data_IF_785210185745
#
_entry.id   IF_785210185745
#
_cell.length_a   1.000
_cell.length_b   1.000
_cell.length_c   1.000
_cell.angle_alpha   90.00
_cell.angle_beta   90.00
_cell.angle_gamma   90.00
#
_symmetry.space_group_name_H-M   'P 1'
#
loop_
_entity.id
_entity.type
_entity.pdbx_description
1 polymer ?
#
# COMPACT_ATOMS: atom_id res chain seq x y z
N UNK A 1 -18.80 -16.73 -2.17
CA UNK A 1 -19.44 -16.28 -3.95
C UNK A 1 -20.60 -16.60 -3.85
N UNK A 2 -21.05 -15.66 -4.99
CA UNK A 2 -22.58 -16.43 -5.49
C UNK A 2 -22.65 -16.63 -6.58
N UNK A 3 -23.39 -17.82 -7.65
CA UNK A 3 -23.09 -17.91 -8.92
C UNK A 3 -24.73 -17.06 -9.64
N UNK A 4 -24.47 -16.52 -10.52
CA UNK A 4 -25.84 -15.80 -10.73
C UNK A 4 -25.78 -16.43 -12.49
N UNK A 5 -27.11 -16.71 -12.44
CA UNK A 5 -27.74 -17.38 -13.73
C UNK A 5 -29.06 -16.20 -14.13
N UNK A 6 -29.13 -16.09 -15.29
CA UNK A 6 -30.60 -15.33 -15.89
C UNK A 6 -31.28 -16.33 -16.61
N UNK A 7 -32.18 -16.61 -15.66
CA UNK A 7 -32.94 -18.22 -15.93
C UNK A 7 -34.17 -17.96 -16.66
N UNK A 8 -34.67 -16.73 -17.22
CA UNK A 8 -35.22 -16.38 -18.87
C UNK A 8 -34.27 -16.67 -19.61
N UNK A 9 -33.42 -16.92 -19.88
CA UNK A 9 -32.52 -17.18 -21.08
C UNK A 9 -32.11 -18.36 -20.81
N UNK A 10 -31.15 -18.77 -19.77
CA UNK A 10 -30.51 -20.24 -19.29
C UNK A 10 -30.58 -20.21 -18.06
N UNK A 11 -30.57 -21.62 -17.47
CA UNK A 11 -30.11 -21.85 -16.34
C UNK A 11 -28.87 -22.40 -16.40
N UNK A 12 -28.20 -21.90 -16.88
CA UNK A 12 -26.37 -22.08 -17.27
C UNK A 12 -25.94 -20.88 -16.10
N UNK A 13 -25.02 -21.01 -15.36
CA UNK A 13 -24.08 -20.00 -14.44
C UNK A 13 -23.32 -18.77 -16.29
N UNK A 14 -23.95 -17.62 -15.56
CA UNK A 14 -23.41 -15.99 -16.57
C UNK A 14 -22.09 -15.90 -15.83
N UNK A 15 -22.23 -15.43 -14.48
CA UNK A 15 -21.37 -14.96 -13.67
C UNK A 15 -21.15 -15.14 -12.42
N UNK A 16 -20.16 -14.78 -11.23
CA UNK A 16 -19.88 -15.61 -10.18
C UNK A 16 -19.29 -14.41 -9.51
N UNK A 17 -19.46 -13.40 -8.42
CA UNK A 17 -19.55 -12.43 -7.67
C UNK A 17 -18.27 -13.89 -6.70
N UNK A 18 -16.70 -13.48 -6.86
CA UNK A 18 -16.21 -14.26 -5.91
C UNK A 18 -15.62 -13.85 -4.63
N UNK A 19 -15.81 -13.05 -4.15
CA UNK A 19 -15.39 -11.83 -3.38
C UNK A 19 -13.87 -12.41 -3.11
N UNK A 20 -13.77 -12.29 -1.77
CA UNK A 20 -12.43 -12.43 -1.69
C UNK A 20 -11.16 -13.91 -1.93
N UNK A 21 -12.34 -15.24 -2.15
CA UNK A 21 -11.80 -16.17 -2.73
C UNK A 21 -10.84 -16.40 -4.17
N UNK A 22 -11.54 -15.21 -5.06
CA UNK A 22 -10.66 -15.66 -6.85
C UNK A 22 -10.72 -14.43 -7.29
N UNK A 23 -9.51 -13.80 -7.05
CA UNK A 23 -9.06 -12.26 -8.04
C UNK A 23 -8.53 -12.48 -9.54
N UNK A 24 -8.82 -11.44 -10.28
CA UNK A 24 -8.07 -11.16 -11.42
C UNK A 24 -6.33 -11.73 -11.07
N UNK A 25 -6.01 -12.76 -11.92
CA UNK A 25 -4.93 -13.14 -12.01
C UNK A 25 -3.69 -13.58 -10.71
N UNK A 26 -5.18 -13.72 -9.36
CA UNK A 26 -4.55 -13.63 -7.80
C UNK A 26 -5.74 -14.48 -7.44
N UNK A 27 -5.08 -15.18 -5.79
CA UNK A 27 -5.88 -15.08 -4.56
C UNK A 27 -6.16 -14.51 -3.82
N UNK A 28 -7.17 -14.60 -2.78
CA UNK A 28 -6.73 -13.96 -1.08
C UNK A 28 -5.92 -14.16 -0.48
N UNK A 29 -5.26 -13.90 0.44
CA UNK A 29 -4.61 -14.33 1.17
C UNK A 29 -4.58 -14.66 1.97
N UNK A 30 -4.15 -15.64 2.97
CA UNK A 30 -4.58 -17.30 3.59
C UNK A 30 -3.95 -16.54 5.27
N UNK A 31 -3.48 -15.68 5.62
CA UNK A 31 -2.80 -15.46 6.25
C UNK A 31 -3.86 -14.46 7.24
N UNK A 32 -4.42 -13.47 6.20
CA UNK A 32 -5.24 -12.48 6.97
C UNK A 32 -6.21 -13.01 7.75
N UNK A 33 -6.84 -14.48 7.59
CA UNK A 33 -8.13 -14.49 8.38
C UNK A 33 -7.82 -16.13 9.47
N UNK A 34 -6.99 -15.98 10.52
CA UNK A 34 -7.19 -16.71 11.79
C UNK A 34 -8.31 -17.15 12.42
N UNK A 35 -9.20 -17.80 11.41
CA UNK A 35 -10.76 -18.64 12.09
C UNK A 35 -10.54 -19.99 12.09
N UNK A 36 -10.94 -20.93 12.78
CA UNK A 36 -11.08 -22.04 12.52
C UNK A 36 -11.56 -22.79 11.17
N UNK A 37 -11.49 -23.37 10.48
CA UNK A 37 -11.41 -24.04 9.18
C UNK A 37 -11.28 -22.93 8.14
N UNK A 38 -10.43 -21.92 8.33
CA UNK A 38 -9.91 -20.73 7.25
C UNK A 38 -8.34 -20.93 7.22
N UNK A 39 -8.01 -21.42 6.24
CA UNK A 39 -6.62 -21.81 5.67
C UNK A 39 -6.67 -22.22 4.80
N UNK A 40 -5.23 -22.23 4.38
CA UNK A 40 -4.63 -22.85 2.50
C UNK A 40 -5.70 -24.08 2.10
N UNK A 41 -6.39 -24.82 2.52
CA UNK A 41 -7.50 -26.31 2.62
C UNK A 41 -8.25 -25.59 1.86
N UNK A 42 -9.14 -24.67 2.57
CA UNK A 42 -10.39 -24.52 3.09
C UNK A 42 -10.33 -23.34 1.80
N UNK A 43 -9.27 -22.73 1.08
CA UNK A 43 -9.03 -21.70 0.02
C UNK A 43 -8.80 -22.63 -1.21
N UNK A 44 -7.95 -23.52 -1.10
CA UNK A 44 -7.58 -24.86 -2.11
C UNK A 44 -9.21 -25.05 -2.63
N UNK A 45 -10.04 -26.03 -1.27
CA UNK A 45 -10.88 -26.94 -1.68
C UNK A 45 -12.10 -25.66 -2.96
N UNK A 46 -12.32 -24.17 -1.99
CA UNK A 46 -12.89 -23.04 -2.65
C UNK A 46 -12.67 -23.04 -4.12
N UNK A 47 -11.75 -22.72 -4.27
CA UNK A 47 -10.89 -22.93 -5.40
C UNK A 47 -11.31 -23.86 -6.52
N UNK A 48 -11.18 -24.83 -6.02
CA UNK A 48 -11.65 -26.17 -6.80
C UNK A 48 -13.02 -26.18 -7.12
N UNK A 49 -14.17 -25.60 -6.18
CA UNK A 49 -15.83 -25.55 -6.92
C UNK A 49 -15.75 -24.36 -7.55
N UNK A 50 -15.09 -23.28 -7.22
CA UNK A 50 -15.04 -22.27 -8.43
C UNK A 50 -14.74 -22.54 -9.90
N UNK A 51 -13.33 -23.71 -9.83
CA UNK A 51 -13.07 -24.04 -11.40
C UNK A 51 -13.92 -25.47 -11.91
N UNK A 52 -14.79 -25.51 -11.19
CA UNK A 52 -16.01 -26.66 -12.01
C UNK A 52 -16.87 -25.80 -12.82
N UNK A 53 -17.19 -24.36 -12.72
CA UNK A 53 -18.23 -23.37 -13.45
C UNK A 53 -17.16 -23.28 -14.71
N UNK A 54 -18.23 -23.37 -16.17
CA UNK A 54 -17.74 -23.27 -17.26
C UNK A 54 -16.47 -22.15 -17.77
N UNK A 55 -15.69 -22.23 -18.83
CA UNK A 55 -14.84 -21.51 -19.02
C UNK A 55 -14.99 -19.66 -19.45
N UNK A 56 -16.64 -19.63 -20.22
CA UNK A 56 -17.09 -18.52 -20.10
C UNK A 56 -17.86 -17.82 -19.11
N UNK A 57 -17.88 -18.74 -18.14
CA UNK A 57 -18.76 -17.51 -16.92
C UNK A 57 -17.35 -16.73 -16.33
N UNK A 58 -18.12 -15.36 -16.33
CA UNK A 58 -17.15 -14.25 -15.83
C UNK A 58 -17.07 -14.37 -14.39
N UNK A 59 -16.23 -13.95 -14.00
CA UNK A 59 -15.70 -13.84 -12.74
C UNK A 59 -15.82 -12.23 -12.11
N UNK A 60 -16.38 -11.45 -10.88
CA UNK A 60 -16.26 -10.36 -10.46
C UNK A 60 -15.87 -10.55 -8.82
N UNK A 61 -14.52 -10.02 -8.43
CA UNK A 61 -13.97 -10.38 -7.22
C UNK A 61 -14.29 -8.92 -6.62
N UNK A 62 -13.94 -9.28 -4.91
CA UNK A 62 -14.00 -7.95 -3.96
C UNK A 62 -13.45 -6.75 -4.27
N UNK A 63 -12.26 -7.37 -4.93
CA UNK A 63 -11.01 -6.24 -5.11
C UNK A 63 -10.15 -6.33 -5.99
N UNK A 64 -9.08 -5.55 -6.48
CA UNK A 64 -8.27 -5.64 -7.52
C UNK A 64 -7.16 -4.65 -7.10
N UNK A 65 -6.17 -5.08 -8.54
CA UNK A 65 -4.51 -4.64 -8.12
C UNK A 65 -4.74 -3.05 -7.10
N UNK A 66 -3.66 -3.86 -6.37
CA UNK A 66 -3.51 -2.48 -5.03
C UNK A 66 -4.09 -2.70 -3.91
N UNK A 67 -5.06 -4.14 -3.81
CA UNK A 67 -5.48 -4.41 -2.26
C UNK A 67 -4.65 -4.84 -1.71
N UNK A 68 -4.60 -4.84 -0.37
CA UNK A 68 -3.89 -5.62 0.72
C UNK A 68 -4.31 -7.00 0.83
N UNK A 69 -5.85 -7.34 0.09
CA UNK A 69 -6.42 -8.89 0.69
C UNK A 69 -6.10 -9.77 -0.23
N UNK A 70 -4.99 -9.51 -1.51
CA UNK A 70 -4.83 -10.00 -2.25
C UNK A 70 -2.55 -10.56 -2.63
N UNK A 71 -3.13 -11.09 -3.25
CA UNK A 71 -0.97 -11.49 -3.33
C UNK A 71 -0.63 -10.04 -4.61
N UNK A 72 0.96 -10.70 -5.11
CA UNK A 72 1.38 -10.17 -5.84
C UNK A 72 1.34 -9.54 -7.07
N UNK A 73 0.14 -10.48 -7.93
CA UNK A 73 -0.30 -10.82 -9.50
C UNK A 73 -1.35 -10.22 -9.42
N UNK A 74 -2.30 -9.59 -8.84
CA UNK A 74 -3.22 -9.10 -8.85
C UNK A 74 -3.48 -8.07 -9.58
N UNK A 75 -4.14 -8.44 -10.55
CA UNK A 75 -4.14 -7.37 -11.80
C UNK A 75 -5.55 -5.98 -11.52
N UNK A 76 -4.61 -4.90 -12.06
CA UNK A 76 -6.14 -3.87 -12.16
C UNK A 76 -7.16 -3.96 -13.02
N UNK A 77 -7.79 -5.39 -13.36
CA UNK A 77 -8.86 -5.41 -13.93
C UNK A 77 -9.92 -5.70 -13.19
N UNK A 78 -10.98 -5.70 -13.42
CA UNK A 78 -12.15 -5.38 -12.75
C UNK A 78 -12.86 -6.80 -12.63
N UNK A 79 -12.96 -7.74 -13.85
CA UNK A 79 -13.30 -8.38 -14.10
C UNK A 79 -12.41 -9.47 -14.89
N UNK A 80 -12.66 -11.14 -14.97
CA UNK A 80 -11.71 -12.06 -15.75
C UNK A 80 -12.64 -12.91 -16.44
N UNK A 81 -12.44 -14.21 -16.72
CA UNK A 81 -13.54 -15.54 -17.03
C UNK A 81 -12.60 -16.79 -16.41
N UNK A 82 -13.39 -17.48 -15.89
CA UNK A 82 -13.03 -19.06 -15.33
C UNK A 82 -12.16 -19.62 -15.73
N UNK A 83 -12.41 -19.42 -17.48
CA UNK A 83 -11.49 -19.83 -18.43
C UNK A 83 -9.83 -19.28 -18.30
N UNK A 84 -9.92 -18.03 -18.77
CA UNK A 84 -8.77 -17.20 -18.21
C UNK A 84 -7.94 -17.79 -16.90
N UNK A 85 -8.15 -17.18 -15.49
CA UNK A 85 -8.14 -17.32 -14.41
C UNK A 85 -7.48 -18.86 -14.76
N UNK A 86 -8.00 -19.77 -14.99
CA UNK A 86 -7.99 -21.28 -14.93
C UNK A 86 -6.47 -21.49 -15.57
N UNK A 87 -5.60 -20.78 -16.72
CA UNK A 87 -4.87 -20.99 -17.69
C UNK A 87 -3.94 -19.91 -16.82
N UNK A 88 -3.88 -18.68 -16.60
CA UNK A 88 -2.91 -17.87 -16.45
C UNK A 88 -2.81 -17.18 -15.00
N UNK A 89 -3.97 -17.76 -13.82
CA UNK A 89 -3.80 -17.56 -12.30
C UNK A 89 -2.47 -18.14 -12.22
N UNK A 90 -1.49 -17.63 -11.27
CA UNK A 90 -0.56 -18.51 -10.76
C UNK A 90 -1.02 -19.29 -9.89
N UNK A 91 -1.77 -19.13 -8.67
CA UNK A 91 -2.34 -19.85 -7.48
C UNK A 91 -3.02 -21.43 -8.09
N UNK A 92 -3.74 -20.50 -9.23
CA UNK A 92 -4.43 -22.23 -9.94
C UNK A 92 -3.42 -23.29 -11.01
N UNK A 93 -2.16 -22.81 -11.06
CA UNK A 93 -1.24 -23.39 -11.81
C UNK A 93 -0.60 -24.73 -10.75
N UNK A 94 -0.76 -24.59 -9.45
CA UNK A 94 -0.37 -25.75 -8.77
C UNK A 94 -0.82 -26.61 -9.15
N UNK A 95 -0.12 -27.68 -8.68
CA UNK A 95 -0.40 -29.08 -9.49
C UNK A 95 -1.01 -29.93 -8.29
N UNK A 96 -0.93 -30.02 -7.50
CA UNK A 96 -1.42 -30.46 -5.62
C UNK A 96 -1.58 -29.04 -4.76
N UNK A 97 -2.45 -29.97 -4.01
CA UNK A 97 -2.32 -29.51 -2.69
C UNK A 97 -1.24 -29.14 -1.81
N UNK A 98 -0.28 -29.52 -1.71
CA UNK A 98 1.08 -29.31 -0.96
C UNK A 98 1.54 -28.55 -1.46
N UNK A 99 2.00 -28.39 -2.83
CA UNK A 99 2.52 -27.60 -3.37
C UNK A 99 1.56 -25.82 -3.85
N UNK A 100 0.70 -25.97 -3.75
CA UNK A 100 -0.14 -25.05 -3.66
C UNK A 100 -0.35 -23.96 -2.23
N UNK A 101 -0.07 -24.78 -1.06
CA UNK A 101 0.09 -24.69 0.44
C UNK A 101 1.13 -23.98 0.28
N UNK A 102 3.02 -24.73 -0.18
CA UNK A 102 3.89 -24.13 0.16
C UNK A 102 4.07 -22.55 -0.58
N UNK A 103 3.36 -22.31 -1.83
CA UNK A 103 3.34 -20.90 -2.66
C UNK A 103 2.76 -20.14 -1.63
N UNK A 104 1.23 -20.33 -1.12
CA UNK A 104 0.57 -19.06 -0.27
C UNK A 104 1.24 -19.01 0.96
N UNK A 105 1.86 -19.71 1.72
CA UNK A 105 2.29 -19.69 2.87
C UNK A 105 3.90 -18.78 2.68
N UNK A 106 4.26 -18.55 1.34
CA UNK A 106 6.01 -18.18 0.69
C UNK A 106 5.46 -16.84 0.06
N UNK A 107 4.20 -16.54 -0.24
CA UNK A 107 3.85 -15.00 -0.45
C UNK A 107 3.18 -14.36 0.23
N UNK A 108 3.27 -14.49 2.29
CA UNK A 108 2.88 -14.11 2.99
C UNK A 108 3.29 -12.20 3.20
N UNK A 109 2.74 -11.33 3.13
CA UNK A 109 3.06 -10.33 3.50
C UNK A 109 3.15 -9.81 4.59
N UNK A 110 3.59 -8.76 5.32
CA UNK A 110 3.65 -8.15 6.71
C UNK A 110 2.29 -7.19 7.03
N UNK A 111 1.66 -8.23 8.05
CA UNK A 111 0.34 -7.57 8.01
C UNK A 111 0.66 -6.12 8.90
N UNK A 112 0.07 -5.17 8.81
CA UNK A 112 0.38 -4.14 9.36
C UNK A 112 -0.89 -3.88 10.48
N UNK A 113 -0.59 -3.57 11.62
CA UNK A 113 -1.41 -2.89 13.08
C UNK A 113 -3.01 -2.46 12.48
N UNK A 114 -2.95 -1.71 11.60
CA UNK A 114 -4.39 -0.91 11.20
C UNK A 114 -4.84 -2.28 10.51
N UNK A 115 -4.90 -3.20 9.79
CA UNK A 115 -5.92 -4.23 9.13
C UNK A 115 -6.24 -5.36 10.55
N UNK A 116 -5.05 -5.36 11.38
CA UNK A 116 -5.68 -6.42 12.32
C UNK A 116 -6.27 -5.37 13.50
N UNK A 117 -6.48 -3.83 13.56
CA UNK A 117 -7.22 -3.26 14.39
C UNK A 117 -8.40 -3.37 13.52
N UNK A 118 -8.65 -3.30 12.10
CA UNK A 118 -10.48 -3.33 11.75
C UNK A 118 -10.60 -4.76 11.59
N UNK A 119 -9.78 -5.68 11.79
CA UNK A 119 -10.74 -7.19 11.79
C UNK A 119 -11.08 -7.28 13.08
N UNK A 120 -10.75 -7.01 13.94
CA UNK A 120 -11.42 -6.83 14.95
C UNK A 120 -12.20 -6.21 15.48
N UNK A 121 -12.37 -4.58 15.49
CA UNK A 121 -13.09 -4.45 15.34
C UNK A 121 -14.47 -4.87 14.58
N UNK A 122 -14.41 -5.08 13.09
CA UNK A 122 -15.33 -5.91 12.23
C UNK A 122 -16.14 -7.25 13.23
N UNK A 123 -15.27 -7.84 14.46
CA UNK A 123 -15.75 -8.78 14.92
C UNK A 123 -16.44 -8.02 16.05
N UNK A 124 -16.08 -7.58 16.11
CA UNK A 124 -16.74 -6.75 17.23
C UNK A 124 -15.97 -6.69 18.85
N UNK A 125 -14.82 -7.54 18.94
CA UNK A 125 -13.71 -8.10 19.52
C UNK A 125 -12.79 -6.31 20.09
N UNK A 126 -13.07 -5.43 19.31
CA UNK A 126 -12.86 -4.22 19.35
C UNK A 126 -13.93 -3.08 19.50
N UNK A 127 -14.61 -2.08 20.27
CA UNK A 127 -15.03 -0.86 20.33
C UNK A 127 -14.61 0.05 19.15
N UNK A 128 -15.90 0.20 18.43
CA UNK A 128 -15.58 1.47 17.07
C UNK A 128 -15.22 2.36 17.86
N UNK A 129 -14.15 3.05 17.00
CA UNK A 129 -13.62 4.56 17.43
C UNK A 129 -14.33 5.70 17.61
N UNK A 130 -13.62 6.19 18.80
CA UNK A 130 -14.58 7.29 19.10
C UNK A 130 -14.91 8.34 18.11
N UNK A 131 -15.94 8.92 17.77
CA UNK A 131 -16.14 9.62 16.97
C UNK A 131 -16.33 8.77 15.52
N UNK A 132 -16.42 7.61 15.12
CA UNK A 132 -16.69 6.83 14.15
C UNK A 132 -18.07 7.15 13.51
N UNK A 133 -19.33 7.96 14.54
CA UNK A 133 -20.43 8.43 13.68
C UNK A 133 -20.44 9.94 14.05
N UNK A 134 -20.63 10.53 13.00
CA UNK A 134 -21.32 12.03 12.78
C UNK A 134 -20.31 13.34 12.74
N UNK A 135 -19.33 12.93 12.75
CA UNK A 135 -17.91 14.13 12.80
C UNK A 135 -17.65 14.42 11.34
N UNK A 136 -18.05 15.49 11.04
CA UNK A 136 -18.17 16.34 9.56
C UNK A 136 -16.56 17.09 10.00
N UNK A 137 -15.41 16.13 9.34
CA UNK A 137 -13.96 17.32 9.35
C UNK A 137 -14.30 18.53 9.11
N UNK A 138 -13.97 19.75 9.51
CA UNK A 138 -14.15 21.17 9.17
C UNK A 138 -12.95 21.49 8.63
N UNK A 139 -12.93 22.32 6.94
CA UNK A 139 -11.82 22.62 6.50
C UNK A 139 -11.36 23.66 7.43
N UNK A 140 -9.57 23.99 7.09
CA UNK A 140 -8.85 24.47 7.90
C UNK A 140 -7.91 25.24 7.28
N UNK A 141 -7.56 26.14 7.96
CA UNK A 141 -6.73 26.94 7.02
C UNK A 141 -4.83 26.49 7.09
N UNK A 142 -3.84 26.37 6.37
CA UNK A 142 -2.79 26.43 6.83
C UNK A 142 -1.84 26.81 8.36
N UNK A 143 -2.53 28.20 8.68
CA UNK A 143 -2.07 28.56 9.97
C UNK A 143 -2.47 27.20 11.03
N UNK A 144 -4.03 26.85 11.02
CA UNK A 144 -4.16 26.04 11.98
C UNK A 144 -3.35 24.25 11.26
N UNK A 145 -3.11 23.79 10.51
CA UNK A 145 -2.16 22.64 10.33
C UNK A 145 -1.00 23.19 10.92
N UNK A 146 -0.06 24.17 10.87
CA UNK A 146 1.11 24.18 11.20
C UNK A 146 1.09 24.57 12.50
N UNK A 147 -0.27 24.69 13.01
CA UNK A 147 -0.44 25.03 14.86
C UNK A 147 -1.20 23.64 15.36
N UNK A 148 -1.34 22.98 14.38
CA UNK A 148 -1.87 21.65 14.95
C UNK A 148 -0.75 20.19 15.01
N UNK A 149 0.43 20.71 13.86
CA UNK A 149 1.76 20.09 13.75
C UNK A 149 2.37 20.30 15.24
N UNK A 150 2.52 21.28 15.35
CA UNK A 150 2.96 22.03 16.39
C UNK A 150 2.71 21.34 18.30
N UNK A 151 1.09 20.39 18.19
CA UNK A 151 0.79 20.23 19.52
C UNK A 151 0.72 18.84 19.03
N UNK A 152 1.66 18.05 18.08
CA UNK A 152 1.27 16.68 17.83
C UNK A 152 0.37 16.16 17.11
N UNK A 153 -0.40 16.64 16.48
CA UNK A 153 -1.41 16.25 15.31
C UNK A 153 -0.43 16.07 13.81
N UNK A 154 -0.90 15.21 13.55
CA UNK A 154 -0.03 14.98 12.00
C UNK A 154 -0.78 15.14 10.80
N UNK A 155 -0.20 16.21 10.36
CA UNK A 155 -0.39 15.95 8.49
C UNK A 155 -0.45 14.97 7.95
N UNK A 156 -1.56 15.04 6.78
CA UNK A 156 -1.55 14.02 6.31
C UNK A 156 -1.78 15.07 4.85
N UNK A 157 -0.48 14.65 3.82
CA UNK A 157 -0.99 14.89 2.78
C UNK A 157 -0.64 13.68 1.64
N UNK A 158 -1.88 13.81 0.84
CA UNK A 158 -2.81 12.71 0.06
C UNK A 158 -2.60 13.11 -1.39
N UNK A 159 -1.68 14.27 -1.38
CA UNK A 159 -1.21 14.62 -2.89
C UNK A 159 -0.45 13.79 -3.46
N UNK A 160 -0.58 13.74 -4.73
CA UNK A 160 0.89 12.68 -5.69
C UNK A 160 2.12 13.12 -5.38
N UNK A 161 3.02 12.35 -5.08
CA UNK A 161 4.49 12.13 -4.22
C UNK A 161 4.92 14.01 -5.05
N UNK A 162 4.83 13.79 -6.82
CA UNK A 162 5.79 14.98 -7.07
C UNK A 162 5.18 16.67 -6.58
N UNK A 163 3.55 16.46 -6.16
CA UNK A 163 3.33 17.60 -5.38
C UNK A 163 3.20 17.90 -4.45
N UNK A 164 3.41 17.28 -3.43
CA UNK A 164 4.13 16.85 -2.02
C UNK A 164 5.95 17.36 -2.13
N UNK A 165 6.47 17.10 -3.30
CA UNK A 165 7.86 16.94 -3.19
C UNK A 165 7.86 18.65 -3.50
N UNK A 166 7.35 19.30 -4.50
CA UNK A 166 7.50 20.74 -5.13
C UNK A 166 6.83 21.65 -3.42
N UNK A 167 6.38 21.04 -2.84
CA UNK A 167 5.87 21.98 -1.55
C UNK A 167 5.00 21.37 -0.87
N UNK A 168 4.96 21.03 0.95
CA UNK A 168 4.47 20.87 1.32
C UNK A 168 4.58 21.38 3.26
N UNK A 169 3.64 20.91 3.66
CA UNK A 169 3.72 21.72 5.02
C UNK A 169 4.77 21.02 6.15
N UNK A 170 5.48 22.13 6.76
CA UNK A 170 6.42 21.14 7.31
C UNK A 170 6.33 20.47 8.21
N UNK A 171 6.85 19.21 8.44
CA UNK A 171 6.78 18.05 9.16
C UNK A 171 5.12 17.15 8.60
N UNK A 172 4.91 17.53 7.35
CA UNK A 172 3.88 16.53 7.14
C UNK A 172 3.94 15.61 6.51
N UNK A 173 3.73 14.38 6.54
CA UNK A 173 3.63 12.62 5.86
C UNK A 173 3.06 12.94 4.80
N UNK A 174 3.62 12.36 3.78
CA UNK A 174 2.68 11.83 1.80
C UNK A 174 2.81 10.74 2.35
N UNK A 175 1.20 10.80 2.52
CA UNK A 175 0.24 9.73 1.68
C UNK A 175 -0.60 9.75 0.86
N UNK A 176 -0.01 9.33 -0.39
CA UNK A 176 -1.10 9.77 -1.65
C UNK A 176 -2.67 8.69 -1.41
N UNK A 177 -3.56 9.37 -1.45
CA UNK A 177 -4.57 8.95 -1.76
C UNK A 177 -4.79 7.76 -2.94
N UNK A 178 -5.08 6.48 -2.42
CA UNK A 178 -5.63 5.27 -3.47
C UNK A 178 -5.94 4.74 -2.96
N UNK A 179 -7.50 4.34 -2.86
CA UNK A 179 -8.61 3.78 -2.55
C UNK A 179 -7.97 2.60 -1.61
N UNK A 180 -7.45 1.61 -2.38
CA UNK A 180 -7.04 0.10 -2.05
C UNK A 180 -5.68 0.07 -0.85
N UNK A 181 -4.84 1.53 -1.07
CA UNK A 181 -3.35 1.23 -0.06
C UNK A 181 -3.38 2.16 0.73
N UNK A 182 -4.13 3.60 0.55
CA UNK A 182 -4.37 4.46 1.62
C UNK A 182 -4.21 4.20 3.15
N UNK A 183 -5.20 3.27 3.62
CA UNK A 183 -5.22 3.01 4.70
C UNK A 183 -4.27 2.32 5.37
N UNK A 184 -4.12 1.09 4.71
CA UNK A 184 -2.44 0.28 5.00
C UNK A 184 -1.43 1.02 5.26
N UNK A 185 -1.09 2.08 4.17
CA UNK A 185 0.08 3.02 4.34
C UNK A 185 -0.07 4.10 5.78
N UNK A 186 -1.47 4.59 5.48
CA UNK A 186 -1.84 5.21 6.90
C UNK A 186 -1.18 4.94 7.83
N UNK A 187 -1.57 3.18 8.69
CA UNK A 187 -1.46 2.90 9.77
C UNK A 187 0.15 2.06 9.60
N UNK A 188 1.18 2.07 9.24
CA UNK A 188 2.27 2.20 8.91
C UNK A 188 2.91 3.23 9.07
N UNK A 189 2.86 4.19 8.75
CA UNK A 189 3.56 5.30 9.21
C UNK A 189 2.70 6.13 10.04
N UNK A 190 1.83 6.30 10.71
CA UNK A 190 0.94 6.99 11.70
C UNK A 190 0.23 6.22 12.84
N UNK A 191 0.74 6.17 14.47
CA UNK A 191 0.08 5.11 15.29
C UNK A 191 -1.40 5.53 15.00
N UNK A 192 -2.06 4.09 15.39
CA UNK A 192 -3.24 4.12 15.60
C UNK A 192 -4.00 5.13 16.52
N UNK A 193 -5.29 5.29 16.12
CA UNK A 193 -6.33 6.57 16.88
C UNK A 193 -5.41 7.68 17.04
N UNK A 194 -4.12 7.93 16.38
CA UNK A 194 -3.62 9.41 16.21
C UNK A 194 -4.58 10.64 15.71
N UNK A 195 -4.75 11.53 16.20
CA UNK A 195 -4.99 13.28 15.55
C UNK A 195 -4.44 13.51 14.49
N UNK A 196 -5.21 13.35 13.27
CA UNK A 196 -4.66 13.92 12.12
C UNK A 196 -5.29 15.18 11.25
N UNK A 197 -4.58 15.72 10.32
CA UNK A 197 -5.35 16.85 9.19
C UNK A 197 -5.07 15.98 8.34
N UNK A 198 -6.15 16.22 7.42
CA UNK A 198 -6.30 15.80 5.97
C UNK A 198 -5.19 16.63 4.71
N UNK A 199 -4.74 17.06 4.42
CA UNK A 199 -4.46 17.80 3.31
C UNK A 199 -4.14 17.50 1.64
N UNK A 200 -5.24 17.50 0.70
CA UNK A 200 -5.56 17.82 -0.87
C UNK A 200 -5.25 18.50 -1.66
N UNK A 201 -5.02 18.47 -2.91
CA UNK A 201 -5.43 19.26 -4.12
C UNK A 201 -6.82 19.85 -4.11
N UNK A 202 -8.07 18.99 -3.55
CA UNK A 202 -9.34 19.66 -3.96
C UNK A 202 -9.96 19.03 -2.55
N UNK A 203 -10.87 20.18 -1.99
CA UNK A 203 -11.78 19.30 -1.23
C UNK A 203 -12.52 17.79 -1.26
N UNK A 204 -13.03 17.83 -2.19
CA UNK A 204 -13.33 16.46 -2.57
C UNK A 204 -12.66 15.41 -1.97
N UNK A 205 -11.63 15.58 -2.46
CA UNK A 205 -10.21 14.27 -2.27
C UNK A 205 -10.13 14.23 -0.77
N UNK A 206 -10.26 15.72 -0.32
CA UNK A 206 -9.36 15.81 1.20
C UNK A 206 -11.16 15.04 1.86
N UNK A 207 -12.24 15.50 1.85
CA UNK A 207 -13.13 14.59 2.26
C UNK A 207 -13.67 12.88 1.95
N UNK A 208 -12.97 12.37 1.13
CA UNK A 208 -12.91 10.85 0.21
C UNK A 208 -11.40 10.12 1.82
N UNK A 209 -10.33 10.99 1.81
CA UNK A 209 -9.53 10.55 2.61
C UNK A 209 -9.47 10.77 3.65
N UNK A 210 -10.30 12.06 4.70
CA UNK A 210 -10.65 12.14 5.91
C UNK A 210 -11.40 10.96 6.27
N UNK A 211 -12.72 10.91 5.79
CA UNK A 211 -13.71 9.29 5.85
C UNK A 211 -12.99 7.86 5.70
N UNK A 212 -12.17 7.83 4.71
CA UNK A 212 -11.81 6.85 4.67
C UNK A 212 -10.23 6.58 6.07
N UNK A 213 -9.83 7.37 6.78
CA UNK A 213 -9.22 7.45 7.91
C UNK A 213 -10.01 7.85 9.27
N UNK A 214 -11.25 8.27 8.89
CA UNK A 214 -12.11 7.97 10.04
C UNK A 214 -12.39 6.36 10.06
N UNK A 215 -12.83 6.06 9.08
CA UNK A 215 -13.13 4.46 8.72
C UNK A 215 -12.21 3.28 9.39
N UNK A 216 -10.50 3.89 9.15
CA UNK A 216 -9.69 3.40 9.97
C UNK A 216 -9.38 3.64 11.80
N UNK A 217 -10.22 4.41 11.63
CA UNK A 217 -9.72 4.92 13.41
C UNK A 217 -9.14 6.09 13.62
N UNK A 218 -8.97 6.97 13.01
CA UNK A 218 -8.01 7.72 13.42
C UNK A 218 -8.84 9.25 13.81
N UNK A 219 -8.69 9.69 14.31
CA UNK A 219 -9.08 11.24 15.15
C UNK A 219 -8.64 12.62 13.75
N UNK A 220 -9.80 13.00 13.02
CA UNK A 220 -9.45 13.85 11.65
C UNK A 220 -10.20 15.16 12.19
N UNK A 221 -9.18 15.74 13.06
CA UNK A 221 -8.92 17.41 13.37
C UNK A 221 -9.53 18.32 13.00
N UNK A 222 -9.46 18.19 11.12
CA UNK A 222 -9.78 18.86 9.77
C UNK A 222 -9.02 18.43 8.91
N UNK A 223 -9.66 18.71 7.61
CA UNK A 223 -9.15 18.38 6.13
C UNK A 223 -8.57 20.20 5.82
N UNK A 224 -8.01 20.45 4.70
CA UNK A 224 -7.51 21.70 3.89
C UNK A 224 -7.24 21.31 2.33
N UNK A 225 -7.37 22.33 1.41
CA UNK A 225 -7.19 22.26 0.29
C UNK A 225 -6.59 23.30 -0.34
N UNK A 226 -5.90 24.35 0.65
CA UNK A 226 -5.62 26.11 0.22
C UNK A 226 -4.32 26.10 0.03
N UNK A 227 -4.16 27.09 -1.08
CA UNK A 227 -2.93 26.91 -1.02
C UNK A 227 -1.80 27.62 -0.02
N UNK A 228 -0.51 26.54 -0.40
CA UNK A 228 0.55 26.91 1.00
C UNK A 228 1.33 27.96 1.11
N UNK A 229 1.44 28.88 1.25
CA UNK A 229 2.50 30.15 1.81
C UNK A 229 3.76 29.82 2.44
N UNK A 230 3.76 28.58 3.08
CA UNK A 230 5.13 28.44 4.03
C UNK A 230 5.05 26.94 3.68
N UNK A 231 5.45 26.50 2.54
CA UNK A 231 5.29 25.34 1.90
C UNK A 231 7.14 25.00 2.06
N UNK A 232 7.98 23.92 2.77
CA UNK A 232 9.09 23.18 2.29
C UNK A 232 8.87 21.94 0.94
N UNK A 233 10.60 22.52 0.34
CA UNK A 233 10.01 21.13 -0.50
C UNK A 233 10.92 20.07 -0.59
N UNK A 234 10.54 18.83 -0.57
CA UNK A 234 11.47 17.90 -0.48
C UNK A 234 12.31 17.31 -1.97
N UNK A 235 13.68 17.58 -1.06
CA UNK A 235 15.02 17.02 -2.54
C UNK A 235 14.63 16.10 -3.37
N UNK A 236 14.21 16.24 -4.71
CA UNK A 236 14.51 15.22 -5.44
C UNK A 236 15.51 14.99 -6.27
N UNK A 237 15.64 14.43 -7.04
CA UNK A 237 16.84 13.70 -8.14
C UNK A 237 16.55 12.34 -9.20
N UNK A 238 17.27 12.91 -10.03
CA UNK A 238 17.02 11.88 -11.48
C UNK A 238 17.85 10.65 -10.85
N UNK A 239 17.58 9.24 -11.57
CA UNK A 239 18.28 8.18 -11.44
C UNK A 239 19.72 8.27 -12.01
N UNK A 240 20.38 8.72 -12.74
CA UNK A 240 21.52 9.05 -13.16
C UNK A 240 22.17 9.93 -12.04
N UNK A 241 21.70 11.29 -11.59
CA UNK A 241 22.39 11.62 -10.47
C UNK A 241 22.09 11.20 -8.96
N UNK A 242 21.22 9.53 -8.89
CA UNK A 242 21.49 8.86 -7.69
C UNK A 242 22.78 7.92 -8.04
N UNK A 243 23.23 7.82 -9.52
CA UNK A 243 24.33 7.11 -9.61
C UNK A 243 25.92 7.70 -9.32
N UNK A 244 25.71 8.39 -9.98
CA UNK A 244 26.84 9.61 -9.26
C UNK A 244 27.23 9.40 -7.96
N UNK A 245 25.68 9.82 -7.21
CA UNK A 245 26.16 9.53 -5.89
C UNK A 245 26.41 8.40 -5.21
N UNK A 246 26.42 7.33 -5.59
CA UNK A 246 26.33 5.97 -5.33
C UNK A 246 28.15 5.68 -5.49
N UNK A 247 28.39 6.00 -7.34
CA UNK A 247 30.04 6.34 -7.26
C UNK A 247 30.68 7.20 -6.48
N UNK A 248 30.17 8.08 -5.22
CA UNK A 248 31.07 8.93 -4.70
C UNK A 248 30.70 8.37 -3.16
N UNK A 249 30.35 6.95 -3.00
CA UNK A 249 30.42 6.45 -1.80
C UNK A 249 28.99 7.18 -1.09
N UNK A 250 27.78 7.40 -1.76
CA UNK A 250 26.82 8.29 -0.82
C UNK A 250 25.74 7.72 -0.33
N UNK A 251 25.22 6.91 0.71
CA UNK A 251 24.46 6.22 1.56
C UNK A 251 23.05 6.35 0.77
N UNK A 252 22.84 5.08 0.19
CA UNK A 252 21.13 4.69 -0.31
C UNK A 252 20.46 3.57 0.66
N UNK A 253 19.60 4.58 0.50
CA UNK A 253 18.20 3.74 1.19
C UNK A 253 17.15 3.24 0.60
N UNK A 254 17.08 1.54 0.23
CA UNK A 254 16.50 1.27 -0.82
C UNK A 254 14.98 0.78 0.02
N UNK A 255 13.72 1.22 -0.29
CA UNK A 255 12.53 0.87 0.71
C UNK A 255 11.76 0.14 -0.28
N UNK A 256 12.05 -0.52 -1.24
CA UNK A 256 11.59 -1.87 -1.94
C UNK A 256 11.20 -2.99 -0.93
N UNK A 257 9.75 -3.72 -1.34
CA UNK A 257 9.91 -4.93 -0.51
C UNK A 257 10.96 -5.88 -0.84
N UNK A 258 10.94 -6.78 0.36
CA UNK A 258 12.46 -8.13 0.38
C UNK A 258 12.50 -8.53 -1.18
N UNK A 259 11.29 -9.04 -1.60
CA UNK A 259 10.99 -9.82 -2.87
C UNK A 259 11.61 -8.85 -4.15
N UNK A 260 11.77 -7.48 -4.08
CA UNK A 260 11.92 -6.78 -5.14
C UNK A 260 13.62 -6.65 -4.89
N UNK A 261 14.78 -7.06 -3.52
CA UNK A 261 15.22 -6.85 -3.91
C UNK A 261 16.61 -8.03 -4.36
N UNK A 262 15.32 -9.37 -4.35
CA UNK A 262 15.73 -10.41 -5.07
C UNK A 262 15.91 -10.11 -6.73
N UNK A 263 15.62 -9.00 -6.95
CA UNK A 263 15.76 -8.51 -8.30
C UNK A 263 16.97 -8.38 -8.73
N UNK A 264 17.60 -7.22 -7.41
CA UNK A 264 19.19 -6.56 -7.56
C UNK A 264 19.09 -5.55 -7.04
N UNK A 265 20.06 -4.91 -6.18
CA UNK A 265 19.93 -3.83 -5.19
C UNK A 265 21.43 -2.91 -5.57
N UNK A 266 21.51 -1.99 -5.44
CA UNK A 266 22.58 -0.98 -5.46
C UNK A 266 23.34 -1.61 -4.50
N UNK A 267 24.72 -1.92 -4.48
CA UNK A 267 26.09 -2.25 -3.97
C UNK A 267 25.81 -1.24 -2.61
N UNK A 268 26.11 -2.06 -1.13
CA UNK A 268 26.47 -0.80 -0.22
C UNK A 268 24.76 0.19 -0.21
N UNK A 269 23.48 0.03 -0.34
CA UNK A 269 22.02 0.30 0.09
C UNK A 269 22.00 -0.40 1.39
N UNK A 270 21.40 0.30 2.32
CA UNK A 270 20.63 0.10 3.72
C UNK A 270 19.07 -0.52 3.19
N UNK A 271 18.92 -1.81 3.43
CA UNK A 271 17.61 -2.50 2.61
C UNK A 271 16.92 -2.29 3.63
N UNK A 272 15.67 -1.97 3.85
CA UNK A 272 14.30 -1.53 4.92
C UNK A 272 13.28 -1.57 3.71
N UNK A 273 12.11 -2.35 3.81
CA UNK A 273 11.05 -2.24 3.16
C UNK A 273 9.99 -1.20 3.99
N UNK A 274 9.31 -0.35 2.96
CA UNK A 274 8.93 1.10 3.35
C UNK A 274 7.91 0.50 4.93
N UNK A 275 6.88 -0.18 4.51
CA UNK A 275 6.25 -0.80 5.80
C UNK A 275 6.41 -1.15 7.48
N UNK A 276 8.42 -1.27 7.00
CA UNK A 276 9.14 -1.56 8.53
C UNK A 276 10.03 -0.50 8.96
N UNK A 277 9.55 0.90 8.06
CA UNK A 277 10.80 1.94 8.17
C UNK A 277 10.31 2.47 9.67
N UNK A 278 9.14 2.34 9.89
CA UNK A 278 8.59 3.06 11.20
C UNK A 278 9.51 2.15 12.36
N UNK A 279 9.51 0.85 12.42
CA UNK A 279 10.53 0.37 13.74
C UNK A 279 12.15 0.67 12.80
N UNK A 280 12.37 0.77 12.21
CA UNK A 280 13.78 0.47 11.99
C UNK A 280 14.68 1.70 11.75
N UNK A 281 13.49 2.72 11.70
CA UNK A 281 14.47 4.51 11.33
C UNK A 281 15.72 4.72 12.22
N UNK A 282 15.39 4.05 13.43
CA UNK A 282 16.19 4.53 14.94
C UNK A 282 17.85 3.90 14.37
N UNK A 283 17.91 2.88 14.06
CA UNK A 283 18.69 1.68 13.29
C UNK A 283 19.38 2.35 12.30
N UNK A 284 18.88 3.57 11.07
CA UNK A 284 19.34 3.61 9.84
C UNK A 284 21.02 4.37 10.07
N UNK A 285 21.94 4.33 9.63
CA UNK A 285 23.01 5.07 9.42
C UNK A 285 22.40 6.67 9.91
N UNK A 286 23.38 7.83 10.51
CA UNK A 286 23.34 8.78 10.70
C UNK A 286 24.22 9.85 9.82
N UNK A 287 24.20 9.28 8.89
CA UNK A 287 24.75 9.92 7.66
C UNK A 287 23.38 10.45 6.64
N UNK A 288 23.93 11.63 5.59
CA UNK A 288 22.19 11.45 4.68
C UNK A 288 21.82 10.88 3.59
N UNK A 289 20.86 10.44 3.96
CA UNK A 289 20.71 9.46 3.20
C UNK A 289 19.70 9.93 2.07
N UNK A 290 19.99 9.07 0.55
CA UNK A 290 19.41 8.81 -0.87
C UNK A 290 18.22 7.94 -0.81
N UNK A 291 17.15 8.28 -1.15
CA UNK A 291 16.00 7.11 -0.68
C UNK A 291 15.52 6.73 -2.12
N UNK A 292 15.52 5.30 -2.30
CA UNK A 292 14.90 5.24 -3.79
C UNK A 292 13.84 3.94 -3.83
N UNK A 293 12.92 3.85 -4.47
CA UNK A 293 11.99 2.46 -4.37
C UNK A 293 11.80 2.23 -6.48
N UNK A 294 10.63 1.28 -6.24
CA UNK A 294 10.33 1.25 -7.70
C UNK A 294 10.27 2.50 -8.77
N UNK A 295 8.98 3.01 -8.41
CA UNK A 295 8.76 4.55 -9.14
C UNK A 295 8.52 5.61 -8.56
N UNK A 296 8.98 6.11 -7.73
CA UNK A 296 9.59 7.31 -6.57
C UNK A 296 8.63 7.18 -5.29
N UNK A 297 7.22 6.57 -5.64
CA UNK A 297 6.31 6.99 -4.48
C UNK A 297 6.48 6.36 -2.90
N UNK A 298 6.79 5.14 -2.67
CA UNK A 298 7.27 4.91 -1.34
C UNK A 298 8.34 5.19 -0.91
N UNK A 299 9.16 5.94 -2.05
CA UNK A 299 10.49 6.34 -1.24
C UNK A 299 9.91 8.14 -1.03
N UNK A 300 9.31 8.86 -1.39
CA UNK A 300 8.76 9.72 -1.18
C UNK A 300 7.71 9.88 0.01
N UNK A 301 7.16 8.69 0.43
CA UNK A 301 6.41 8.32 1.98
C UNK A 301 7.10 8.36 2.90
N UNK A 302 8.29 7.32 2.67
CA UNK A 302 9.71 7.13 3.26
C UNK A 302 10.57 8.59 3.98
N UNK A 303 10.95 9.29 2.87
CA UNK A 303 11.24 10.42 3.19
C UNK A 303 10.55 11.41 3.66
N UNK A 304 9.76 11.88 3.69
CA UNK A 304 8.81 12.64 4.11
C UNK A 304 8.93 12.32 6.37
N UNK A 305 8.46 10.60 6.19
CA UNK A 305 8.54 10.42 7.45
C UNK A 305 10.05 10.46 8.16
N UNK A 306 10.60 10.28 7.58
CA UNK A 306 12.75 10.45 8.48
C UNK A 306 12.41 11.76 8.85
N UNK A 307 12.10 12.48 7.62
CA UNK A 307 12.28 14.44 7.98
C UNK A 307 11.64 14.50 8.89
N UNK A 308 10.55 14.14 9.20
CA UNK A 308 9.23 14.43 10.24
C UNK A 308 10.09 13.55 11.42
N UNK A 309 10.58 12.51 11.35
CA UNK A 309 11.23 12.22 12.65
C UNK A 309 13.03 12.46 12.99
N UNK A 310 13.72 13.41 12.38
CA UNK A 310 15.14 14.07 12.19
C UNK A 310 15.94 13.58 11.51
N UNK A 311 15.60 12.51 10.63
CA UNK A 311 16.72 11.99 9.89
C UNK A 311 16.73 12.30 8.74
N UNK A 312 18.74 12.63 8.15
CA UNK A 312 18.34 13.92 7.11
C UNK A 312 18.54 12.73 6.05
N UNK A 313 17.55 13.33 4.98
CA UNK A 313 17.61 13.18 3.56
C UNK A 313 18.11 13.54 2.45
N UNK A 314 18.88 13.13 1.91
CA UNK A 314 19.83 14.10 1.12
C UNK A 314 18.95 14.43 -0.17
N UNK A 315 18.10 13.43 -0.98
CA UNK A 315 17.68 13.44 -2.06
C UNK A 315 16.43 12.05 -1.72
N UNK A 316 15.20 12.20 -2.92
CA UNK A 316 14.56 11.37 -3.62
C UNK A 316 14.51 10.96 -4.80
N UNK A 317 14.58 9.38 -5.05
CA UNK A 317 14.43 9.33 -6.80
C UNK A 317 12.95 10.14 -7.30
N UNK A 318 12.91 10.61 -7.55
CA UNK A 318 11.51 11.23 -8.21
C UNK A 318 11.33 12.09 -9.26
N UNK A 319 11.10 11.92 -10.10
CA UNK A 319 10.35 10.60 -10.91
C UNK A 319 11.39 9.27 -11.58
N UNK A 320 10.95 8.20 -11.24
CA UNK A 320 11.88 7.03 -11.45
C UNK A 320 11.94 6.16 -10.10
N UNK A 321 12.90 5.01 -10.67
CA UNK A 321 13.12 4.00 -9.69
C UNK A 321 14.40 3.00 -9.93
N UNK A 322 14.13 2.34 -9.00
CA UNK A 322 15.18 1.20 -9.64
C UNK A 322 14.98 0.29 -10.82
N UNK A 323 13.24 0.16 -11.10
CA UNK A 323 13.51 -0.37 -13.23
C UNK A 323 14.35 0.60 -13.72
N UNK A 324 14.01 2.11 -13.61
CA UNK A 324 15.45 2.91 -14.58
C UNK A 324 16.53 2.93 -14.50
N UNK A 325 16.69 2.78 -12.85
CA UNK A 325 18.29 2.72 -12.81
C UNK A 325 18.96 1.20 -13.18
N UNK A 326 18.34 0.02 -12.86
CA UNK A 326 18.76 -1.34 -13.29
C UNK A 326 18.74 -1.51 -14.89
N UNK A 327 18.09 -0.44 -16.07
CA UNK A 327 18.17 -0.41 -17.39
C UNK A 327 19.11 0.16 -17.67
N UNK A 328 19.58 1.41 -16.60
CA UNK A 328 21.17 2.26 -16.84
C UNK A 328 22.35 1.62 -16.41
N UNK A 329 21.51 0.97 -15.20
CA UNK A 329 23.33 0.54 -15.03
C UNK A 329 23.43 -0.48 -14.15
N UNK A 330 24.10 -1.75 -14.32
CA UNK A 330 24.19 -3.14 -13.73
C UNK A 330 24.05 -2.61 -12.14
N UNK A 331 23.14 -3.81 -11.40
CA UNK A 331 22.88 -3.89 -10.48
C UNK A 331 23.70 -4.97 -9.48
N UNK A 332 23.92 -5.00 -8.08
CA UNK A 332 24.25 -6.00 -7.53
C UNK A 332 23.29 -7.41 -7.36
N UNK A 333 23.47 -8.42 -7.88
CA UNK A 333 22.48 -9.67 -7.44
C UNK A 333 23.16 -10.41 -5.60
N UNK A 334 21.91 -9.75 -4.43
CA UNK A 334 21.91 -10.69 -3.61
C UNK A 334 21.48 -12.01 -3.09
N UNK A 335 21.71 -12.75 -4.67
CA UNK A 335 21.22 -14.16 -4.27
C UNK A 335 22.63 -15.18 -5.19
N UNK A 336 24.12 -14.08 -4.78
CA UNK A 336 24.92 -14.58 -5.49
C UNK A 336 26.27 -15.26 -4.56
#
# INVERSE_FOLDING_TARGET
CYVVSDTPRSDAPWFVFTGDSLFVGDVARVDLVSLPGTGTDVMYQSLQKIMMLANDVEIFPGHFGGSACGGRAMSGKASSTIGFERRHNWALQAPDYATFDTWMRGDVREVVEAILTHRNTNRGELPLPAGYYGQHASAVSEAFMQAASAKGTIVVDVRAPLMFAKGHVPGALSIPYQRDSYTTRLGAFVPAGASIVVYADTIATAEIAAQAARDAGYHVAGMSHVALTNAVALPTMRVADLHDVVMAGGQVLDVRDAHEHAKGVIEGAVLVPHLQLREAYTQLPHTPLYVVCESGQRATISAAFLRAHGVAVAGVVLPGGMSDYNAQFAPVDIRA
#
